data_IF_182846629498
#
_entry.id   IF_182846629498
#
_cell.length_a   1.000
_cell.length_b   1.000
_cell.length_c   1.000
_cell.angle_alpha   90.00
_cell.angle_beta   90.00
_cell.angle_gamma   90.00
#
_symmetry.space_group_name_H-M   'P 1'
#
loop_
_entity.id
_entity.type
_entity.pdbx_description
1 polymer ?
#
# COMPACT_ATOMS: atom_id res chain seq x y z
N UNK A 1 -60.94 -18.18 33.49
CA UNK A 1 -60.82 -17.46 34.84
C UNK A 1 -59.70 -16.09 33.78
N UNK A 2 -59.60 -14.78 34.77
CA UNK A 2 -59.47 -13.65 34.30
C UNK A 2 -58.52 -12.88 33.89
N UNK A 3 -58.68 -12.05 32.56
CA UNK A 3 -58.03 -11.37 31.65
C UNK A 3 -56.66 -10.76 32.47
N UNK A 4 -55.75 -10.21 31.20
CA UNK A 4 -54.76 -8.73 31.38
C UNK A 4 -54.10 -8.52 29.84
N UNK A 5 -54.74 -7.83 28.59
CA UNK A 5 -53.75 -7.70 28.10
C UNK A 5 -53.65 -6.11 28.05
N UNK A 6 -52.54 -5.46 28.37
CA UNK A 6 -52.16 -3.97 28.00
C UNK A 6 -51.91 -3.21 26.49
N UNK A 7 -52.27 -2.45 26.41
CA UNK A 7 -52.04 -1.77 25.07
C UNK A 7 -51.70 -0.63 25.53
N UNK A 8 -50.95 -0.06 24.87
CA UNK A 8 -50.50 1.53 24.82
C UNK A 8 -51.38 2.21 23.58
N UNK A 9 -51.43 2.83 23.52
CA UNK A 9 -51.96 3.72 22.15
C UNK A 9 -52.06 5.27 22.59
N UNK A 10 -51.35 6.13 21.63
CA UNK A 10 -51.80 7.44 21.08
C UNK A 10 -51.06 8.66 21.95
N UNK A 11 -50.21 9.34 21.27
CA UNK A 11 -50.66 10.83 21.50
C UNK A 11 -49.64 11.36 19.97
N UNK A 12 -50.10 11.77 19.22
CA UNK A 12 -49.62 12.85 18.10
C UNK A 12 -49.90 14.22 18.82
N UNK A 13 -48.67 15.03 18.53
CA UNK A 13 -48.63 16.96 18.32
C UNK A 13 -48.61 16.94 16.64
N UNK A 14 -49.01 17.45 16.10
CA UNK A 14 -49.35 18.40 14.99
C UNK A 14 -48.78 19.42 15.76
N UNK A 15 -48.01 20.57 15.21
CA UNK A 15 -47.98 21.77 15.16
C UNK A 15 -47.32 22.19 14.12
N UNK A 16 -48.58 23.03 13.26
CA UNK A 16 -48.23 24.13 11.92
C UNK A 16 -49.40 25.54 12.64
N UNK A 17 -48.10 26.28 12.07
CA UNK A 17 -48.76 27.53 11.78
C UNK A 17 -48.26 28.88 12.09
N UNK A 18 -47.76 29.61 11.83
CA UNK A 18 -47.82 31.36 11.98
C UNK A 18 -46.52 31.84 11.29
N UNK A 19 -47.08 32.85 10.42
CA UNK A 19 -46.61 33.92 9.49
C UNK A 19 -46.09 35.10 11.04
N UNK A 20 -45.23 35.81 10.18
CA UNK A 20 -44.87 37.22 10.47
C UNK A 20 -43.99 37.81 9.15
N UNK A 21 -44.75 38.60 8.42
CA UNK A 21 -44.23 39.47 7.54
C UNK A 21 -43.90 40.59 8.06
N UNK A 22 -42.44 41.12 8.41
CA UNK A 22 -42.52 42.71 8.72
C UNK A 22 -40.60 43.08 7.93
N UNK A 23 -40.81 44.14 6.63
CA UNK A 23 -40.09 44.32 6.01
C UNK A 23 -39.68 45.96 6.46
N UNK A 24 -38.06 46.38 6.54
CA UNK A 24 -38.03 47.75 6.52
C UNK A 24 -36.88 47.36 6.96
N UNK A 25 -35.55 47.81 6.51
CA UNK A 25 -35.15 49.11 5.09
C UNK A 25 -33.80 48.40 4.89
N UNK A 26 -33.70 48.85 3.44
CA UNK A 26 -31.85 49.02 3.36
C UNK A 26 -31.61 50.14 3.50
N UNK A 27 -30.28 50.41 3.54
CA UNK A 27 -29.04 50.97 3.28
C UNK A 27 -27.72 50.36 2.64
N UNK A 28 -27.12 51.10 1.85
CA UNK A 28 -25.85 50.45 1.26
C UNK A 28 -24.49 50.27 1.94
N UNK A 29 -23.49 49.30 0.90
CA UNK A 29 -22.04 49.16 0.48
C UNK A 29 -21.53 48.00 1.36
N UNK A 30 -21.29 46.88 1.24
CA UNK A 30 -19.64 46.91 1.21
C UNK A 30 -19.80 45.47 0.72
N UNK A 31 -19.31 45.21 -0.45
CA UNK A 31 -18.37 43.95 -1.12
C UNK A 31 -18.23 43.22 -0.35
N UNK A 32 -18.76 42.13 0.50
CA UNK A 32 -18.48 40.85 0.60
C UNK A 32 -18.02 39.74 -0.43
N UNK A 33 -16.63 39.75 -0.71
CA UNK A 33 -16.24 38.39 -1.55
C UNK A 33 -16.39 37.49 -0.02
N UNK A 34 -17.01 36.17 -0.38
CA UNK A 34 -16.99 35.39 0.36
C UNK A 34 -15.57 34.35 0.36
N UNK A 35 -14.89 34.69 1.29
CA UNK A 35 -13.74 33.92 1.52
C UNK A 35 -14.21 32.85 2.16
N UNK A 36 -14.37 31.80 1.60
CA UNK A 36 -14.01 30.42 1.96
C UNK A 36 -12.81 30.32 2.37
N UNK A 37 -12.65 30.38 3.87
CA UNK A 37 -11.67 30.65 4.57
C UNK A 37 -11.43 28.83 4.74
N UNK A 38 -10.03 28.70 4.07
CA UNK A 38 -9.36 27.12 3.81
C UNK A 38 -8.88 27.14 4.96
N UNK A 39 -9.00 26.76 5.86
CA UNK A 39 -8.74 25.99 6.93
C UNK A 39 -7.49 25.01 6.30
N UNK A 40 -6.57 25.37 6.46
CA UNK A 40 -5.11 25.21 5.86
C UNK A 40 -4.91 23.52 6.40
N UNK A 41 -5.04 22.87 5.89
CA UNK A 41 -4.47 21.49 5.57
C UNK A 41 -3.49 21.15 6.86
N UNK A 42 -3.16 21.18 7.84
CA UNK A 42 -2.23 20.83 8.85
C UNK A 42 -2.21 19.68 9.26
N UNK A 43 -1.88 18.82 8.09
CA UNK A 43 -1.69 17.55 8.16
C UNK A 43 -0.59 17.52 9.16
N UNK A 44 -1.24 16.86 10.68
CA UNK A 44 0.46 16.64 11.39
C UNK A 44 0.49 15.31 11.31
N UNK A 45 1.28 15.14 9.88
CA UNK A 45 2.33 13.83 9.87
C UNK A 45 3.13 14.26 10.25
N UNK A 46 3.57 13.96 11.72
CA UNK A 46 5.06 13.35 12.28
C UNK A 46 5.27 12.20 11.33
N UNK A 47 5.69 11.64 10.49
CA UNK A 47 6.18 11.11 9.64
C UNK A 47 6.71 11.52 7.73
N UNK A 48 8.02 11.16 7.63
CA UNK A 48 8.26 11.64 6.48
C UNK A 48 7.53 11.71 5.38
N UNK A 49 7.83 13.17 4.38
CA UNK A 49 6.95 12.99 3.19
C UNK A 49 6.67 12.26 2.38
N UNK A 50 4.93 11.41 2.72
CA UNK A 50 4.23 10.37 1.90
C UNK A 50 2.94 10.47 1.28
N UNK A 51 3.24 11.63 1.09
CA UNK A 51 2.15 12.52 -0.51
C UNK A 51 3.20 11.69 -1.70
N UNK A 52 2.38 10.48 -1.36
CA UNK A 52 2.24 9.42 -2.86
C UNK A 52 3.56 9.03 -3.13
N UNK A 53 3.94 8.01 -2.39
CA UNK A 53 5.41 7.50 -2.64
C UNK A 53 4.76 6.65 -3.58
N UNK A 54 6.31 6.42 -4.62
CA UNK A 54 6.11 5.62 -5.83
C UNK A 54 6.75 6.26 -7.20
N UNK A 55 7.01 7.48 -6.85
CA UNK A 55 7.22 8.11 -8.17
C UNK A 55 8.65 8.11 -8.30
N UNK A 56 9.33 7.56 -9.54
CA UNK A 56 10.42 6.91 -9.52
C UNK A 56 11.11 6.44 -8.96
N UNK A 57 11.79 5.25 -8.70
CA UNK A 57 12.41 4.32 -8.60
C UNK A 57 13.21 3.73 -10.38
N UNK A 58 12.60 4.61 -11.16
CA UNK A 58 12.76 4.29 -12.27
C UNK A 58 14.10 4.63 -12.82
N UNK A 59 15.02 3.88 -13.70
CA UNK A 59 16.22 4.05 -14.22
C UNK A 59 16.35 5.87 -14.90
N UNK A 60 17.22 5.71 -15.43
CA UNK A 60 17.34 7.60 -15.67
C UNK A 60 16.43 7.40 -16.92
N UNK A 61 17.05 6.74 -18.07
CA UNK A 61 15.82 6.46 -19.36
C UNK A 61 14.26 6.59 -18.77
N UNK A 62 14.08 6.26 -18.08
CA UNK A 62 12.20 6.42 -17.79
C UNK A 62 12.44 7.83 -17.73
N UNK A 63 12.84 8.46 -16.73
CA UNK A 63 12.97 9.59 -16.69
C UNK A 63 12.86 11.00 -17.47
N UNK A 64 13.78 10.40 -18.43
CA UNK A 64 14.33 11.44 -19.54
C UNK A 64 12.99 11.19 -20.85
N UNK A 65 12.47 9.51 -20.71
CA UNK A 65 11.25 9.31 -21.31
C UNK A 65 9.92 10.35 -21.23
N UNK A 66 9.53 10.13 -19.89
CA UNK A 66 8.60 11.04 -19.75
C UNK A 66 8.62 12.40 -19.58
N UNK A 67 10.14 12.62 -19.19
CA UNK A 67 10.14 14.51 -19.26
C UNK A 67 9.84 14.64 -20.71
N UNK A 68 10.28 13.86 -22.12
CA UNK A 68 10.34 13.99 -22.97
C UNK A 68 8.92 14.10 -23.15
N UNK A 69 7.62 12.88 -22.82
CA UNK A 69 6.49 12.87 -23.26
C UNK A 69 5.58 14.26 -23.09
N UNK A 70 6.22 14.72 -21.62
CA UNK A 70 5.66 16.10 -21.06
C UNK A 70 6.15 17.36 -21.90
N UNK A 71 7.19 17.58 -22.82
CA UNK A 71 7.62 18.66 -23.42
C UNK A 71 9.13 19.33 -22.33
N UNK A 72 9.52 18.46 -21.51
CA UNK A 72 9.87 19.04 -20.23
C UNK A 72 11.55 18.91 -20.97
N UNK A 73 12.16 20.09 -20.89
CA UNK A 73 14.04 20.18 -21.31
C UNK A 73 14.39 19.46 -20.20
N UNK A 74 15.88 18.09 -20.71
CA UNK A 74 16.30 17.29 -20.40
C UNK A 74 17.72 18.16 -19.81
N UNK A 75 18.40 18.63 -20.89
CA UNK A 75 19.60 18.79 -20.50
C UNK A 75 20.08 20.42 -19.70
N UNK A 76 21.35 19.73 -18.91
CA UNK A 76 21.64 20.16 -17.90
C UNK A 76 20.78 20.09 -16.70
N UNK A 77 20.08 19.52 -16.23
CA UNK A 77 19.10 19.42 -15.14
C UNK A 77 19.56 17.89 -14.38
N UNK A 78 19.58 17.93 -12.89
CA UNK A 78 19.78 17.07 -12.29
C UNK A 78 18.30 15.95 -11.85
N UNK A 79 18.20 14.98 -12.07
CA UNK A 79 17.19 13.93 -11.39
C UNK A 79 16.20 14.11 -10.70
N UNK A 80 16.58 15.28 -9.53
CA UNK A 80 15.45 15.82 -8.55
C UNK A 80 14.89 16.87 -9.01
N UNK A 81 15.43 17.86 -9.91
CA UNK A 81 14.51 18.59 -10.44
C UNK A 81 13.95 18.17 -11.90
N UNK A 82 14.13 16.99 -12.16
CA UNK A 82 13.48 16.56 -13.46
C UNK A 82 12.13 15.97 -13.15
N UNK A 83 12.54 15.22 -11.73
CA UNK A 83 10.95 14.46 -11.32
C UNK A 83 10.33 15.43 -10.61
N UNK A 84 10.35 16.49 -10.11
CA UNK A 84 9.75 17.81 -9.57
C UNK A 84 8.87 18.47 -10.69
N UNK A 85 9.85 18.84 -12.04
CA UNK A 85 8.84 19.10 -13.23
C UNK A 85 8.19 18.33 -13.82
N UNK A 86 8.40 17.03 -14.15
CA UNK A 86 7.42 16.13 -14.34
C UNK A 86 6.32 15.89 -13.19
N UNK A 87 6.40 15.92 -12.06
CA UNK A 87 5.30 15.37 -10.90
C UNK A 87 4.54 16.92 -11.68
N UNK A 88 5.12 17.76 -11.32
CA UNK A 88 4.40 19.27 -11.45
C UNK A 88 3.66 18.88 -12.85
N UNK A 89 3.77 18.80 -13.92
CA UNK A 89 2.63 18.96 -15.18
C UNK A 89 1.81 17.75 -15.33
N UNK A 90 2.43 16.36 -14.33
CA UNK A 90 1.33 15.75 -14.54
C UNK A 90 0.27 15.70 -13.32
N UNK A 91 0.83 16.57 -12.27
CA UNK A 91 -0.50 17.36 -11.67
C UNK A 91 -1.03 18.11 -12.19
N UNK A 92 -0.85 18.86 -13.09
CA UNK A 92 -1.70 19.81 -14.35
C UNK A 92 -2.23 19.43 -15.04
N UNK A 93 -2.55 18.70 -15.58
CA UNK A 93 -2.42 17.82 -16.86
C UNK A 93 -4.09 16.89 -16.08
N UNK A 94 -3.61 16.03 -15.41
CA UNK A 94 -4.45 15.53 -14.15
C UNK A 94 -5.70 16.01 -13.88
N UNK A 95 -5.17 17.85 -13.28
CA UNK A 95 -5.93 18.80 -12.89
C UNK A 95 -7.06 19.29 -13.98
N UNK A 96 -6.60 19.51 -15.15
CA UNK A 96 -7.17 19.65 -16.36
C UNK A 96 -8.36 18.78 -16.56
N UNK A 97 -7.66 17.89 -16.92
CA UNK A 97 -8.40 16.54 -17.13
C UNK A 97 -10.00 16.55 -16.42
N UNK A 98 -9.67 16.64 -14.83
CA UNK A 98 -10.49 16.45 -13.97
C UNK A 98 -11.37 17.75 -13.72
N UNK A 99 -10.96 18.41 -14.49
CA UNK A 99 -11.81 20.04 -14.72
C UNK A 99 -11.77 21.14 -13.83
N UNK A 100 -10.51 21.05 -12.69
CA UNK A 100 -10.37 22.00 -11.95
C UNK A 100 -9.39 22.82 -12.48
N UNK A 101 -8.89 24.30 -12.34
CA UNK A 101 -8.57 25.44 -12.52
C UNK A 101 -7.23 25.63 -11.96
N UNK A 102 -6.66 25.15 -12.77
CA UNK A 102 -4.67 25.44 -12.68
C UNK A 102 -4.59 26.66 -12.12
N UNK A 103 -4.92 28.01 -12.84
CA UNK A 103 -4.75 29.27 -12.93
C UNK A 103 -4.25 29.65 -10.88
N UNK A 104 -3.02 30.15 -10.79
CA UNK A 104 -3.41 30.96 -9.53
C UNK A 104 -2.97 30.12 -8.43
N UNK A 105 -2.63 28.29 -8.70
CA UNK A 105 -3.09 27.54 -7.69
C UNK A 105 -1.16 27.12 -7.71
N UNK A 106 -0.50 26.71 -6.11
CA UNK A 106 0.54 26.44 -6.68
C UNK A 106 -0.11 24.81 -6.83
N UNK A 107 1.64 23.92 -6.90
CA UNK A 107 1.70 22.69 -7.06
C UNK A 107 0.89 21.43 -5.90
N UNK A 108 0.95 21.73 -4.46
CA UNK A 108 0.56 21.43 -3.08
C UNK A 108 -1.07 21.51 -3.09
N UNK A 109 -1.73 22.64 -3.44
CA UNK A 109 -2.66 23.18 -3.20
C UNK A 109 -3.69 22.02 -4.85
N UNK A 110 -3.38 22.25 -5.86
CA UNK A 110 -3.32 21.17 -6.85
C UNK A 110 -3.54 19.68 -6.51
N UNK A 111 -2.36 19.60 -6.04
CA UNK A 111 -2.44 17.94 -5.36
C UNK A 111 -3.37 17.55 -4.68
N UNK A 112 -3.69 18.06 -3.83
CA UNK A 112 -4.67 18.04 -2.97
C UNK A 112 -6.20 17.88 -3.65
N UNK A 113 -6.07 18.64 -4.58
CA UNK A 113 -7.26 19.18 -5.08
C UNK A 113 -8.18 17.59 -6.37
N UNK A 114 -6.92 17.27 -6.86
CA UNK A 114 -6.86 16.59 -7.71
C UNK A 114 -7.12 14.72 -7.03
N UNK A 115 -6.54 14.91 -5.80
CA UNK A 115 -6.32 13.77 -4.97
C UNK A 115 -7.80 13.79 -4.52
N UNK A 116 -8.57 14.87 -3.64
CA UNK A 116 -9.84 14.80 -3.39
C UNK A 116 -10.97 14.51 -4.19
N UNK A 117 -10.86 14.56 -5.73
CA UNK A 117 -12.13 14.92 -6.69
C UNK A 117 -11.75 13.19 -6.66
N UNK A 118 -10.59 12.49 -7.07
CA UNK A 118 -10.54 10.85 -7.58
C UNK A 118 -10.69 10.01 -6.10
N UNK A 119 -11.12 11.31 -4.78
CA UNK A 119 -11.23 10.16 -3.81
C UNK A 119 -12.97 10.33 -3.58
N UNK A 120 -13.59 11.33 -4.11
CA UNK A 120 -14.78 11.31 -3.96
C UNK A 120 -15.27 10.83 -5.14
N UNK A 121 -14.80 10.62 -6.79
CA UNK A 121 -14.78 9.63 -7.46
C UNK A 121 -14.99 8.20 -7.06
N UNK A 122 -14.17 7.27 -6.62
CA UNK A 122 -13.93 6.15 -5.81
C UNK A 122 -15.06 5.69 -4.65
N UNK A 123 -15.22 7.01 -4.18
CA UNK A 123 -16.80 7.04 -3.01
C UNK A 123 -18.03 6.56 -4.04
N UNK A 124 -18.23 7.97 -4.39
CA UNK A 124 -19.44 7.34 -5.10
C UNK A 124 -19.55 6.16 -6.42
N UNK A 125 -18.37 5.42 -6.91
CA UNK A 125 -18.71 4.02 -7.48
C UNK A 125 -18.43 3.00 -6.14
N UNK A 126 -18.40 2.91 -5.15
CA UNK A 126 -18.18 2.24 -4.11
C UNK A 126 -20.08 2.52 -3.57
N UNK A 127 -20.51 3.09 -3.82
CA UNK A 127 -21.97 3.54 -2.84
C UNK A 127 -21.30 4.20 -1.46
N UNK A 128 -20.89 5.05 -1.25
CA UNK A 128 -20.28 5.75 -0.01
C UNK A 128 -21.04 7.12 -0.45
N UNK A 129 -21.50 7.56 1.37
CA UNK A 129 -22.14 8.71 1.15
C UNK A 129 -20.58 9.75 0.99
N UNK A 130 -20.35 11.19 0.08
CA UNK A 130 -19.09 11.83 -0.19
C UNK A 130 -19.50 13.07 1.25
N UNK A 131 -20.97 12.94 1.69
CA UNK A 131 -21.15 14.51 2.05
C UNK A 131 -20.87 14.77 3.23
N UNK A 132 -20.15 15.76 3.84
CA UNK A 132 -19.76 16.28 4.83
C UNK A 132 -18.06 15.75 5.40
N UNK A 133 -17.71 14.75 4.63
CA UNK A 133 -16.54 14.37 4.55
C UNK A 133 -14.95 15.08 3.84
N UNK A 134 -13.95 15.25 4.96
CA UNK A 134 -12.85 15.43 4.50
C UNK A 134 -12.00 13.96 3.74
N UNK A 135 -10.70 14.31 3.16
CA UNK A 135 -10.16 13.46 2.54
C UNK A 135 -9.52 12.28 3.23
N UNK A 136 -9.40 12.33 4.28
CA UNK A 136 -9.19 11.20 4.98
C UNK A 136 -9.71 10.75 5.34
N UNK A 137 -11.25 11.14 6.16
CA UNK A 137 -12.82 10.53 6.49
C UNK A 137 -13.58 9.87 5.26
N UNK A 138 -13.02 10.18 3.88
CA UNK A 138 -13.02 9.66 2.37
C UNK A 138 -11.98 8.42 2.29
N UNK A 139 -10.94 8.25 2.54
CA UNK A 139 -10.12 7.47 2.52
C UNK A 139 -10.41 6.30 3.51
N UNK A 140 -10.70 6.58 4.56
CA UNK A 140 -10.66 5.50 5.70
C UNK A 140 -12.19 5.35 5.16
N UNK A 141 -13.08 5.49 4.85
CA UNK A 141 -14.26 4.77 4.23
C UNK A 141 -14.31 4.29 3.34
N UNK A 142 -13.45 4.43 1.99
CA UNK A 142 -13.10 3.64 0.94
C UNK A 142 -12.30 2.21 1.57
N UNK A 143 -11.32 2.21 2.74
CA UNK A 143 -10.52 1.43 2.79
C UNK A 143 -11.25 0.38 3.55
N UNK A 144 -12.27 0.92 4.74
CA UNK A 144 -12.84 -0.08 5.23
C UNK A 144 -14.23 -0.50 4.37
N UNK A 145 -14.73 0.07 3.51
CA UNK A 145 -15.15 -0.22 2.33
C UNK A 145 -14.80 -1.97 2.20
N UNK A 146 -13.26 -1.54 1.34
CA UNK A 146 -12.40 -2.71 0.85
C UNK A 146 -12.56 -3.63 1.50
N UNK A 147 -12.38 -3.54 2.62
CA UNK A 147 -11.89 -4.34 4.02
C UNK A 147 -13.27 -5.10 3.86
N UNK A 148 -14.44 -4.80 3.62
CA UNK A 148 -15.57 -5.41 4.11
C UNK A 148 -16.09 -6.53 3.15
N UNK A 149 -15.41 -5.81 2.25
CA UNK A 149 -15.91 -6.61 0.80
C UNK A 149 -15.08 -8.09 0.95
N UNK A 150 -13.27 -8.06 1.23
CA UNK A 150 -12.86 -9.18 1.44
C UNK A 150 -13.01 -9.60 2.49
N UNK A 151 -13.52 -9.53 3.64
CA UNK A 151 -14.22 -10.03 4.96
C UNK A 151 -15.30 -11.27 4.35
N UNK A 152 -16.53 -10.02 3.69
CA UNK A 152 -17.32 -11.33 3.44
C UNK A 152 -16.96 -12.28 2.23
N UNK A 153 -16.00 -12.20 1.51
CA UNK A 153 -15.31 -12.99 0.54
C UNK A 153 -14.72 -14.22 1.09
N UNK A 154 -14.30 -13.74 2.28
CA UNK A 154 -13.40 -15.14 3.05
C UNK A 154 -14.85 -15.46 4.53
N UNK A 155 -15.82 -14.64 4.02
CA UNK A 155 -17.11 -15.39 5.61
C UNK A 155 -16.45 -14.86 6.74
N UNK A 156 -15.86 -13.93 6.47
CA UNK A 156 -15.83 -12.95 7.97
C UNK A 156 -16.84 -12.19 8.37
N UNK A 157 -17.17 -11.92 9.97
CA UNK A 157 -18.56 -11.23 10.43
C UNK A 157 -17.77 -9.59 10.10
N UNK A 158 -18.72 -8.63 9.79
CA UNK A 158 -17.91 -6.94 9.44
C UNK A 158 -18.73 -6.17 10.76
N UNK A 159 -19.47 -6.73 11.26
CA UNK A 159 -20.74 -6.28 12.56
C UNK A 159 -19.61 -5.52 13.53
N UNK A 160 -19.82 -4.33 13.62
CA UNK A 160 -19.27 -3.90 14.59
C UNK A 160 -17.86 -3.49 14.79
N UNK A 161 -17.06 -4.02 13.79
CA UNK A 161 -15.31 -3.95 13.80
C UNK A 161 -15.24 -2.93 12.85
N UNK A 162 -14.12 -2.41 13.48
CA UNK A 162 -12.81 -1.55 13.40
C UNK A 162 -12.41 -1.83 12.13
N UNK A 163 -11.60 -1.40 11.26
CA UNK A 163 -10.74 -1.57 10.11
C UNK A 163 -9.53 -2.65 10.72
N UNK A 164 -8.93 -2.32 11.83
CA UNK A 164 -8.02 -2.86 12.05
C UNK A 164 -8.48 -4.36 12.65
N UNK A 165 -9.32 -4.19 13.35
CA UNK A 165 -10.40 -5.68 13.83
C UNK A 165 -10.13 -6.23 12.65
N UNK A 166 -11.12 -5.64 11.57
CA UNK A 166 -11.31 -6.61 9.87
C UNK A 166 -10.15 -6.84 9.40
N UNK A 167 -8.93 -5.70 9.50
CA UNK A 167 -7.67 -6.58 8.49
C UNK A 167 -6.88 -7.97 9.41
N UNK A 168 -7.25 -7.83 10.68
CA UNK A 168 -6.75 -8.66 11.61
C UNK A 168 -7.56 -10.48 11.19
N UNK A 169 -9.21 -10.11 11.01
CA UNK A 169 -9.57 -11.40 11.47
C UNK A 169 -9.34 -11.72 9.71
N UNK A 170 -9.27 -11.18 8.65
CA UNK A 170 -8.97 -11.16 7.42
C UNK A 170 -8.05 -11.99 6.88
N UNK A 171 -7.19 -11.68 7.49
CA UNK A 171 -5.46 -11.67 7.47
C UNK A 171 -5.72 -13.19 8.13
N UNK A 172 -6.20 -13.60 9.24
CA UNK A 172 -6.45 -14.78 9.88
C UNK A 172 -6.96 -16.12 8.64
N UNK A 173 -8.09 -15.52 8.78
CA UNK A 173 -9.36 -16.32 7.53
C UNK A 173 -8.67 -17.17 6.82
N UNK A 174 -7.96 -16.28 5.70
CA UNK A 174 -6.73 -16.36 4.57
C UNK A 174 -5.84 -17.16 5.05
N UNK A 175 -5.14 -16.80 6.02
CA UNK A 175 -4.46 -18.02 6.49
C UNK A 175 -4.69 -19.25 6.93
N UNK A 176 -5.54 -19.11 7.60
CA UNK A 176 -6.48 -20.75 7.57
C UNK A 176 -7.03 -21.16 6.06
N UNK A 177 -7.62 -20.62 5.38
CA UNK A 177 -7.88 -21.03 4.07
C UNK A 177 -6.77 -21.54 3.35
N UNK A 178 -5.73 -21.24 3.37
CA UNK A 178 -4.03 -21.65 3.12
C UNK A 178 -3.43 -22.70 3.22
N UNK A 179 -3.73 -22.55 4.59
CA UNK A 179 -3.35 -23.94 6.01
C UNK A 179 -4.54 -25.07 5.44
N UNK A 180 -5.57 -24.98 4.86
CA UNK A 180 -6.51 -25.93 4.66
C UNK A 180 -6.01 -26.28 3.07
N UNK A 181 -5.60 -25.82 2.18
CA UNK A 181 -5.48 -25.81 0.79
C UNK A 181 -4.18 -27.10 0.81
N UNK A 182 -3.15 -26.55 2.13
CA UNK A 182 -1.59 -27.40 1.89
C UNK A 182 -2.11 -28.51 3.17
N UNK A 183 -3.18 -29.23 3.79
CA UNK A 183 -3.59 -29.58 4.75
C UNK A 183 -2.70 -29.75 5.95
N UNK A 184 -2.34 -28.06 6.02
CA UNK A 184 -1.81 -27.81 7.37
C UNK A 184 -3.15 -27.74 8.59
N UNK A 185 -3.01 -28.41 9.99
CA UNK A 185 -3.69 -28.12 11.17
C UNK A 185 -3.59 -26.71 11.62
N UNK A 186 -4.89 -25.78 11.94
CA UNK A 186 -4.73 -24.69 12.40
C UNK A 186 -5.22 -24.50 14.06
N UNK A 187 -5.28 -25.48 14.72
CA UNK A 187 -5.74 -26.16 16.34
C UNK A 187 -4.68 -25.85 17.11
N UNK A 188 -4.90 -25.09 17.87
CA UNK A 188 -3.88 -24.64 18.94
C UNK A 188 -2.13 -23.20 18.30
N UNK A 189 -2.48 -23.19 17.51
CA UNK A 189 -1.39 -22.79 16.52
C UNK A 189 -1.42 -20.69 16.47
N UNK A 190 -0.85 -20.05 17.04
CA UNK A 190 -0.79 -18.66 16.70
C UNK A 190 -0.80 -18.52 15.66
N UNK A 191 -1.20 -16.88 15.01
CA UNK A 191 -0.99 -16.58 13.68
C UNK A 191 0.23 -16.76 13.20
N UNK A 192 1.59 -16.52 13.91
CA UNK A 192 3.09 -16.62 13.44
C UNK A 192 3.44 -17.94 13.21
N UNK A 193 3.31 -18.43 14.00
CA UNK A 193 3.52 -20.17 13.86
C UNK A 193 2.73 -20.35 13.02
N UNK A 194 1.39 -20.48 12.48
CA UNK A 194 0.91 -20.73 11.19
C UNK A 194 1.48 -20.10 10.05
N UNK A 195 1.76 -19.02 9.73
CA UNK A 195 2.26 -18.47 8.66
C UNK A 195 3.46 -18.84 8.16
N UNK A 196 4.53 -19.06 9.34
CA UNK A 196 5.96 -20.18 8.91
C UNK A 196 5.59 -21.00 8.27
N UNK A 197 4.67 -21.96 8.94
CA UNK A 197 4.40 -23.07 8.20
C UNK A 197 3.59 -23.69 6.66
N UNK A 198 2.29 -22.74 6.88
CA UNK A 198 2.12 -22.06 5.32
C UNK A 198 3.21 -22.11 4.46
N UNK A 199 3.81 -20.90 4.98
CA UNK A 199 4.90 -20.53 4.07
C UNK A 199 6.17 -21.58 3.88
N UNK A 200 6.37 -22.13 4.47
CA UNK A 200 7.27 -23.27 4.27
C UNK A 200 6.27 -24.22 3.36
N UNK A 201 5.53 -24.83 3.69
CA UNK A 201 4.79 -25.70 2.67
C UNK A 201 4.20 -24.99 1.07
N UNK A 202 3.95 -24.19 1.11
CA UNK A 202 3.69 -23.71 -0.34
C UNK A 202 5.18 -23.39 -1.07
N UNK A 203 5.86 -22.88 -0.35
CA UNK A 203 7.61 -22.73 -0.73
C UNK A 203 8.21 -24.31 -1.28
N UNK A 204 7.88 -25.45 -0.65
CA UNK A 204 8.11 -26.84 -0.77
C UNK A 204 7.31 -27.21 -2.06
N UNK A 205 5.95 -27.02 -2.15
CA UNK A 205 4.91 -27.48 -3.00
C UNK A 205 5.04 -26.82 -4.52
N UNK A 206 5.55 -25.34 -3.98
CA UNK A 206 5.78 -24.85 -5.46
C UNK A 206 7.82 -25.28 -6.19
N UNK A 207 8.17 -25.62 -5.07
CA UNK A 207 9.66 -26.11 -5.70
C UNK A 207 9.30 -27.69 -6.39
N UNK A 208 8.90 -28.50 -5.92
CA UNK A 208 7.97 -29.51 -6.10
C UNK A 208 7.51 -29.66 -7.60
N UNK A 209 6.39 -28.62 -7.78
CA UNK A 209 5.81 -28.83 -8.79
C UNK A 209 6.90 -27.49 -10.00
N UNK A 210 7.87 -26.86 -9.51
CA UNK A 210 9.38 -26.68 -10.46
C UNK A 210 10.22 -27.24 -10.98
N UNK A 211 10.57 -28.13 -10.37
CA UNK A 211 11.50 -29.57 -10.25
C UNK A 211 12.59 -29.06 -9.80
N UNK A 212 12.75 -28.23 -8.71
CA UNK A 212 13.65 -27.42 -7.94
C UNK A 212 14.07 -28.72 -6.24
N UNK A 213 14.98 -29.13 -6.78
CA UNK A 213 15.50 -29.72 -4.98
C UNK A 213 15.32 -28.74 -3.67
N UNK A 214 14.85 -29.30 -3.14
CA UNK A 214 14.79 -28.94 -1.54
C UNK A 214 15.70 -29.14 -0.22
N UNK A 215 16.24 -30.43 -1.21
CA UNK A 215 17.64 -31.37 -0.04
C UNK A 215 18.85 -30.38 0.41
N UNK A 216 19.33 -30.06 1.69
CA UNK A 216 20.45 -29.20 2.17
C UNK A 216 20.27 -27.56 1.75
N UNK A 217 18.99 -27.28 1.43
CA UNK A 217 18.99 -25.90 1.28
C UNK A 217 18.24 -25.24 2.41
N UNK A 218 18.48 -23.90 2.62
CA UNK A 218 18.10 -22.90 3.66
C UNK A 218 16.38 -22.74 2.58
N UNK A 219 16.10 -22.16 3.61
CA UNK A 219 14.26 -21.74 3.72
C UNK A 219 14.20 -20.64 2.62
N UNK A 220 15.00 -19.76 2.71
CA UNK A 220 14.97 -18.56 1.95
C UNK A 220 15.83 -18.61 0.47
N UNK A 221 16.86 -19.79 0.51
CA UNK A 221 17.19 -19.39 -0.71
C UNK A 221 16.58 -20.55 -1.60
N UNK A 222 15.53 -21.26 -1.14
CA UNK A 222 14.43 -21.97 -1.60
C UNK A 222 13.40 -20.95 -2.19
N UNK A 223 13.06 -20.10 -1.31
CA UNK A 223 11.72 -19.30 -1.52
C UNK A 223 12.61 -18.31 -2.93
N UNK A 224 13.94 -17.95 -3.10
CA UNK A 224 14.19 -17.10 -4.09
C UNK A 224 14.54 -17.99 -5.02
N UNK A 225 14.62 -19.45 -5.06
CA UNK A 225 15.32 -19.88 -6.50
C UNK A 225 13.52 -19.98 -7.00
N UNK A 226 12.57 -20.83 -6.10
CA UNK A 226 11.35 -20.87 -7.02
C UNK A 226 10.57 -19.23 -7.26
N UNK A 227 10.96 -18.44 -6.26
CA UNK A 227 10.45 -17.55 -6.87
C UNK A 227 11.22 -16.87 -8.23
N UNK A 228 12.22 -16.90 -8.79
CA UNK A 228 13.10 -16.55 -9.87
C UNK A 228 13.18 -17.79 -10.80
N UNK A 229 12.37 -18.71 -10.25
CA UNK A 229 11.94 -19.92 -11.60
C UNK A 229 10.34 -19.46 -12.25
N UNK A 230 9.87 -18.84 -11.03
CA UNK A 230 8.11 -18.92 -11.70
C UNK A 230 8.39 -17.07 -12.65
N UNK A 231 9.05 -16.02 -12.27
CA UNK A 231 9.18 -14.94 -12.54
C UNK A 231 9.95 -15.47 -14.55
N UNK A 232 10.85 -16.12 -14.23
CA UNK A 232 11.31 -16.51 -15.86
C UNK A 232 10.57 -17.35 -17.00
N UNK A 233 9.60 -18.29 -15.90
CA UNK A 233 8.29 -18.93 -16.46
C UNK A 233 7.39 -18.34 -17.19
N UNK A 234 7.29 -17.41 -15.79
CA UNK A 234 5.80 -16.14 -17.02
C UNK A 234 6.67 -15.39 -18.07
N UNK A 235 8.07 -14.92 -17.84
CA UNK A 235 8.13 -13.82 -18.63
C UNK A 235 8.76 -14.90 -19.91
N UNK A 236 8.70 -16.02 -20.27
CA UNK A 236 8.67 -16.88 -21.48
C UNK A 236 7.34 -17.24 -21.72
N UNK A 237 6.63 -17.73 -20.65
CA UNK A 237 4.77 -17.36 -21.56
C UNK A 237 4.28 -15.86 -22.06
N UNK A 238 4.63 -14.64 -21.89
CA UNK A 238 4.08 -13.80 -22.13
C UNK A 238 5.57 -12.96 -23.00
N UNK A 239 6.47 -13.45 -23.59
CA UNK A 239 7.70 -13.43 -24.79
C UNK A 239 8.37 -12.25 -24.71
N UNK A 240 8.79 -12.46 -22.90
CA UNK A 240 9.23 -11.36 -21.91
C UNK A 240 11.05 -11.94 -22.43
N UNK A 241 12.44 -10.78 -22.96
CA UNK A 241 13.32 -11.83 -22.80
C UNK A 241 14.13 -11.20 -21.29
N UNK A 242 14.42 -12.47 -21.22
CA UNK A 242 15.29 -12.82 -19.92
C UNK A 242 16.56 -12.59 -19.81
N UNK A 243 17.25 -12.96 -20.95
CA UNK A 243 19.21 -12.33 -20.75
C UNK A 243 19.76 -11.20 -20.57
N UNK A 244 20.70 -11.49 -19.77
CA UNK A 244 21.00 -9.59 -19.32
C UNK A 244 20.57 -9.26 -18.43
N UNK A 245 19.28 -9.88 -17.72
CA UNK A 245 18.36 -8.68 -17.13
C UNK A 245 18.58 -9.86 -15.54
N UNK A 246 18.32 -8.72 -14.49
CA UNK A 246 18.30 -9.27 -13.13
C UNK A 246 16.50 -9.71 -13.04
N UNK A 247 16.51 -10.57 -12.15
CA UNK A 247 15.18 -10.75 -11.40
C UNK A 247 13.80 -9.72 -11.20
N UNK A 248 14.65 -9.06 -10.20
CA UNK A 248 13.22 -7.77 -9.86
C UNK A 248 13.09 -6.96 -11.69
N UNK A 249 14.24 -6.98 -12.34
CA UNK A 249 13.52 -6.01 -13.49
C UNK A 249 12.50 -7.20 -14.68
N UNK A 250 12.78 -8.45 -14.76
CA UNK A 250 12.16 -9.59 -15.21
C UNK A 250 10.69 -9.28 -14.51
N UNK A 251 10.66 -9.24 -13.35
CA UNK A 251 9.39 -9.26 -12.77
C UNK A 251 8.25 -8.46 -12.59
N UNK A 252 9.14 -6.95 -13.02
CA UNK A 252 8.54 -6.05 -13.63
C UNK A 252 7.81 -5.75 -14.94
N UNK A 253 8.69 -6.14 -15.54
CA UNK A 253 8.19 -5.78 -17.36
C UNK A 253 7.11 -6.76 -17.07
N UNK A 254 7.13 -8.70 -16.65
CA UNK A 254 6.25 -9.36 -16.26
C UNK A 254 4.57 -8.69 -15.60
N UNK A 255 4.88 -8.00 -14.68
CA UNK A 255 3.38 -7.24 -14.39
C UNK A 255 3.02 -6.47 -15.07
N UNK A 256 3.80 -5.54 -15.85
CA UNK A 256 3.74 -4.59 -16.84
C UNK A 256 2.57 -4.99 -18.04
N UNK A 257 3.65 -6.50 -18.81
CA UNK A 257 2.92 -6.98 -19.53
C UNK A 257 1.18 -7.43 -19.58
N UNK A 258 1.18 -7.87 -17.96
CA UNK A 258 0.01 -8.13 -17.42
C UNK A 258 -1.04 -7.73 -17.36
N UNK A 259 -0.26 -6.44 -16.61
CA UNK A 259 -1.62 -5.39 -17.19
C UNK A 259 -1.75 -4.53 -17.97
N UNK A 260 -1.03 -4.59 -19.22
CA UNK A 260 -1.25 -4.62 -20.69
C UNK A 260 -2.34 -5.12 -20.98
N UNK A 261 -2.30 -6.50 -21.15
CA UNK A 261 -2.69 -7.87 -21.85
C UNK A 261 -4.66 -7.43 -20.78
N UNK A 262 -4.41 -7.19 -19.53
CA UNK A 262 -6.19 -7.41 -19.19
C UNK A 262 -6.37 -6.01 -19.52
N UNK A 263 -5.58 -4.45 -19.75
CA UNK A 263 -6.40 -3.40 -20.10
C UNK A 263 -6.88 -3.54 -21.88
N UNK A 264 -6.07 -4.30 -22.50
CA UNK A 264 -6.69 -4.78 -23.60
C UNK A 264 -7.66 -5.53 -23.76
N UNK A 265 -7.59 -6.70 -22.91
CA UNK A 265 -8.95 -7.85 -22.85
C UNK A 265 -10.36 -6.81 -22.49
N UNK A 266 -10.12 -6.08 -21.29
CA UNK A 266 -10.99 -5.09 -21.00
C UNK A 266 -11.63 -3.60 -21.94
N UNK A 267 -10.83 -3.56 -23.30
CA UNK A 267 -11.21 -2.69 -24.03
C UNK A 267 -10.53 -0.93 -23.57
N UNK A 268 -9.50 -1.56 -22.62
CA UNK A 268 -9.45 0.02 -22.32
C UNK A 268 -7.84 0.39 -23.49
N UNK A 269 -7.60 1.35 -23.72
CA UNK A 269 -6.86 2.01 -24.50
C UNK A 269 -5.38 2.11 -23.49
N UNK A 270 -4.05 1.43 -24.40
CA UNK A 270 -2.99 1.34 -23.62
C UNK A 270 -1.80 2.32 -24.00
N UNK A 271 -2.37 3.19 -25.51
CA UNK A 271 -1.98 3.89 -25.53
C UNK A 271 -1.49 5.24 -24.86
N UNK A 272 -0.33 6.01 -24.66
CA UNK A 272 -0.36 7.42 -23.77
C UNK A 272 -0.31 6.95 -22.45
N UNK A 273 -0.95 6.04 -21.49
CA UNK A 273 -0.96 5.58 -20.69
C UNK A 273 0.07 4.99 -19.61
N UNK A 274 0.65 5.06 -18.39
CA UNK A 274 1.64 4.40 -17.47
C UNK A 274 0.88 3.07 -16.85
N UNK A 275 1.63 2.45 -16.96
CA UNK A 275 0.74 1.43 -15.89
C UNK A 275 0.43 1.56 -14.78
N UNK A 276 0.32 2.71 -13.80
CA UNK A 276 -0.64 2.73 -13.16
C UNK A 276 -1.79 3.50 -13.59
N UNK A 277 -1.59 4.17 -14.25
CA UNK A 277 -2.67 4.47 -15.17
C UNK A 277 -4.08 3.23 -15.63
N UNK A 278 -3.61 2.71 -16.34
CA UNK A 278 -3.82 0.87 -16.63
C UNK A 278 -4.47 0.35 -15.64
N UNK A 279 -3.52 0.55 -14.34
CA UNK A 279 -4.04 -0.22 -13.46
C UNK A 279 -5.23 0.56 -12.60
N UNK A 280 -5.42 2.18 -12.72
CA UNK A 280 -6.74 2.35 -12.25
C UNK A 280 -7.93 2.23 -12.90
N UNK A 281 -7.42 2.65 -14.74
CA UNK A 281 -9.11 2.34 -15.33
C UNK A 281 -9.59 0.92 -15.48
N UNK A 282 -8.67 -0.12 -14.94
CA UNK A 282 -8.61 -1.47 -14.71
C UNK A 282 -9.66 -1.65 -13.61
N UNK A 283 -9.23 -0.75 -12.50
CA UNK A 283 -10.06 -1.52 -11.10
C UNK A 283 -10.99 -0.32 -11.30
N UNK A 284 -11.67 0.48 -12.06
CA UNK A 284 -12.91 1.20 -12.09
C UNK A 284 -13.79 0.25 -12.98
N UNK A 285 -13.10 -0.42 -14.24
CA UNK A 285 -13.88 -1.25 -15.24
C UNK A 285 -14.65 -2.78 -14.36
N UNK A 286 -13.22 -3.38 -14.07
CA UNK A 286 -13.35 -4.56 -13.45
C UNK A 286 -12.46 -4.64 -12.00
N UNK A 287 -12.22 -4.39 -10.89
CA UNK A 287 -11.37 -4.52 -10.13
C UNK A 287 -11.25 -6.14 -9.56
N UNK A 288 -12.38 -7.00 -9.77
CA UNK A 288 -11.85 -8.06 -9.09
C UNK A 288 -11.42 -8.84 -10.29
N UNK A 289 -11.52 -8.54 -11.64
CA UNK A 289 -10.12 -9.20 -12.88
C UNK A 289 -8.49 -8.65 -12.15
N UNK A 290 -8.77 -7.40 -12.15
CA UNK A 290 -7.19 -6.93 -11.33
C UNK A 290 -7.10 -7.23 -10.56
N UNK A 291 -7.99 -7.52 -9.15
CA UNK A 291 -7.74 -8.72 -8.13
C UNK A 291 -6.82 -10.20 -8.03
N UNK A 292 -7.84 -10.64 -9.22
CA UNK A 292 -7.34 -12.29 -9.49
C UNK A 292 -5.67 -11.84 -10.27
N UNK A 293 -5.53 -11.03 -11.21
CA UNK A 293 -3.83 -10.51 -11.95
C UNK A 293 -3.32 -10.59 -10.60
N UNK A 294 -3.11 -10.01 -9.71
CA UNK A 294 -2.48 -9.43 -8.14
C UNK A 294 -2.86 -10.49 -7.19
N UNK A 295 -3.39 -11.93 -7.52
CA UNK A 295 -3.81 -13.02 -7.03
C UNK A 295 -2.24 -13.29 -6.32
N UNK A 296 -2.34 -14.86 -5.54
CA UNK A 296 -1.89 -15.20 -4.82
C UNK A 296 -0.30 -15.82 -5.08
N UNK A 297 0.19 -15.52 -6.83
CA UNK A 297 1.69 -15.57 -6.95
C UNK A 297 1.92 -14.83 -7.46
N UNK A 298 1.74 -12.76 -6.45
CA UNK A 298 1.83 -11.79 -7.30
C UNK A 298 3.92 -11.53 -6.42
N UNK A 299 4.57 -12.31 -6.79
CA UNK A 299 6.03 -12.15 -6.58
C UNK A 299 6.86 -11.13 -4.85
N UNK A 300 6.06 -11.45 -3.86
CA UNK A 300 6.09 -11.28 -2.71
C UNK A 300 5.34 -12.22 -2.35
N UNK A 301 6.07 -13.21 -0.81
CA UNK A 301 5.89 -14.12 -0.25
C UNK A 301 4.32 -13.66 0.50
N UNK A 302 3.82 -12.90 0.62
CA UNK A 302 2.40 -12.69 0.71
C UNK A 302 1.45 -11.57 -0.11
N UNK A 303 0.38 -12.19 -0.41
CA UNK A 303 -1.23 -11.64 -1.18
C UNK A 303 -0.85 -9.99 -0.51
N UNK A 304 -2.16 -9.82 -1.47
CA UNK A 304 -2.90 -8.43 -1.26
C UNK A 304 -2.84 -8.21 0.83
N UNK A 305 -2.24 -7.27 1.10
CA UNK A 305 -1.84 -6.79 2.41
C UNK A 305 -0.51 -7.58 2.72
N UNK A 306 0.30 -6.55 2.19
CA UNK A 306 1.39 -7.07 2.19
C UNK A 306 2.25 -7.65 3.91
N UNK A 307 2.67 -8.31 4.09
CA UNK A 307 3.35 -8.95 5.83
C UNK A 307 4.54 -8.12 5.59
N UNK A 308 4.51 -6.90 5.86
CA UNK A 308 5.59 -6.39 7.01
C UNK A 308 5.46 -7.03 8.32
N UNK A 309 6.43 -6.92 8.92
CA UNK A 309 6.28 -6.89 10.38
C UNK A 309 5.86 -5.24 10.74
N UNK A 310 4.95 -5.44 11.48
CA UNK A 310 4.64 -4.93 12.64
C UNK A 310 5.39 -3.23 13.11
N UNK A 311 4.96 -2.48 12.25
CA UNK A 311 5.29 -1.07 11.93
C UNK A 311 4.60 -0.58 13.82
N UNK A 312 4.71 -1.26 14.71
CA UNK A 312 4.64 -0.73 15.75
C UNK A 312 5.78 0.10 16.29
N UNK A 313 5.91 0.94 16.05
CA UNK A 313 7.05 2.39 16.80
C UNK A 313 6.62 1.18 18.41
N UNK A 314 7.49 0.91 18.82
CA UNK A 314 7.23 0.91 20.79
C UNK A 314 7.70 1.96 21.09
N UNK A 315 6.95 2.03 21.96
CA UNK A 315 7.14 3.65 22.45
C UNK A 315 8.08 3.14 23.87
N UNK A 316 9.78 3.82 23.06
CA UNK A 316 10.60 3.30 24.03
C UNK A 316 10.45 4.07 25.18
N UNK A 317 10.21 3.80 26.16
CA UNK A 317 10.12 5.04 27.57
C UNK A 317 12.05 5.63 27.46
N UNK A 318 12.00 6.65 27.79
CA UNK A 318 12.83 7.58 27.52
C UNK A 318 13.84 7.00 28.97
N UNK A 319 15.15 6.49 28.23
CA UNK A 319 15.85 6.55 29.40
C UNK A 319 16.85 7.84 29.71
N UNK A 320 16.15 8.37 30.88
CA UNK A 320 16.77 9.06 31.47
C UNK A 320 17.60 8.91 32.06
N UNK A 321 19.16 9.23 32.34
CA UNK A 321 19.84 9.19 33.47
C UNK A 321 21.68 8.45 32.69
N UNK A 322 22.41 9.10 32.01
CA UNK A 322 23.85 8.69 31.76
C UNK A 322 24.56 9.62 31.60
N UNK A 323 25.13 9.97 32.69
CA UNK A 323 26.23 11.35 33.05
C UNK A 323 27.38 11.00 32.38
N UNK A 324 27.39 12.48 31.24
CA UNK A 324 28.67 13.28 30.85
C UNK A 324 29.98 13.55 31.79
N UNK A 325 30.86 12.02 31.37
CA UNK A 325 32.30 12.65 32.38
C UNK A 325 33.33 13.42 31.18
N UNK A 326 33.64 14.30 31.45
CA UNK A 326 34.69 15.46 30.76
C UNK A 326 36.35 14.52 30.41
N UNK A 327 36.67 15.40 29.43
CA UNK A 327 37.89 14.88 28.87
C UNK A 327 39.18 15.04 30.28
N UNK A 328 39.59 14.31 31.05
CA UNK A 328 40.88 14.42 31.51
C UNK A 328 41.65 13.45 31.89
N UNK A 329 43.15 13.33 31.36
CA UNK A 329 43.80 12.26 31.93
C UNK A 329 44.30 10.91 31.32
N UNK A 330 45.33 10.19 31.21
CA UNK A 330 46.89 10.62 29.98
C UNK A 330 46.95 9.31 30.06
N UNK A 331 48.15 9.27 29.12
CA UNK A 331 48.73 8.28 27.98
C UNK A 331 49.91 7.95 29.01
N UNK A 332 50.41 6.22 28.50
CA UNK A 332 51.10 5.19 28.39
C UNK A 332 50.77 3.69 28.67
N UNK A 333 51.75 2.69 28.67
CA UNK A 333 52.84 2.40 27.71
C UNK A 333 52.52 1.01 27.47
N UNK A 334 52.98 0.46 26.27
CA UNK A 334 54.04 -1.10 26.38
C UNK A 334 53.44 -2.14 26.89
N UNK A 335 53.28 -3.04 26.46
CA UNK A 335 53.07 -4.69 26.40
C UNK A 335 53.43 -5.10 24.96
N UNK A 336 54.47 -6.03 24.49
CA UNK A 336 54.85 -6.13 23.22
C UNK A 336 54.29 -8.00 23.57
N UNK A 337 54.25 -8.61 22.62
CA UNK A 337 53.42 -9.89 22.21
C UNK A 337 54.57 -10.80 22.65
N UNK A 338 54.33 -12.35 23.45
CA UNK A 338 54.72 -13.36 23.46
C UNK A 338 54.37 -14.49 22.28
N UNK A 339 54.95 -14.85 21.58
CA UNK A 339 55.25 -16.24 20.89
C UNK A 339 55.54 -17.17 21.81
N UNK A 340 54.99 -18.74 21.20
CA UNK A 340 55.93 -19.63 21.79
C UNK A 340 55.49 -20.84 21.28
N UNK A 341 56.78 -21.88 20.48
CA UNK A 341 56.45 -22.56 19.42
C UNK A 341 56.75 -23.92 20.58
N UNK A 342 56.37 -25.15 19.50
CA UNK A 342 56.30 -26.41 19.14
C UNK A 342 56.15 -27.02 20.85
N UNK A 343 55.84 -28.60 21.01
CA UNK A 343 55.61 -29.45 20.24
C UNK A 343 55.24 -31.02 20.76
N UNK A 344 55.56 -32.41 20.31
CA UNK A 344 54.35 -32.89 20.42
C UNK A 344 53.95 -34.71 20.82
N UNK A 345 53.35 -35.15 20.87
CA UNK A 345 52.68 -36.49 21.64
C UNK A 345 52.65 -37.50 19.75
N UNK A 346 53.68 -38.36 20.20
CA UNK A 346 53.61 -39.86 19.12
C UNK A 346 52.64 -40.76 19.98
N UNK A 347 52.17 -41.79 19.02
CA UNK A 347 52.43 -42.83 18.88
C UNK A 347 50.62 -43.42 19.73
N UNK A 348 50.08 -44.78 18.79
CA UNK A 348 49.63 -45.71 19.48
C UNK A 348 48.48 -45.97 19.20
N UNK A 349 47.98 -47.00 18.31
CA UNK A 349 47.13 -48.20 18.53
C UNK A 349 47.08 -48.98 17.01
N UNK A 350 47.62 -50.40 17.54
CA UNK A 350 46.97 -51.26 16.89
C UNK A 350 45.23 -51.47 16.45
N UNK A 351 44.98 -51.89 15.51
CA UNK A 351 44.78 -53.82 14.77
C UNK A 351 44.39 -53.23 13.20
#
# INVERSE_FOLDING_TARGET
>A
MKKSVIGFTIAGALLAGGYATTSLAADNDQTASAESSSKKWEMKMKGHGHFGGGFFKGDSEDLLAKAKELGISTSGKDAETLMKEIRTEQIKKEAKELGIKTSGKDVETLAEEVQLVKLQKKVKNIGISTSNKDASELFDAIHLAELKKEAKKLGVSTDGKDAETLRQDIRQASLNKKAKELGISTDGKDLQTLQQEVMTASIKKEAKELGISTDGKEMRELAHEVMSAKVKAEAKKLNITIDGKAIPEIAMEVQEKKVQNLAKELGISTKDKSTRELIEAIQEKDADKLDALRGDDFFLPFGKGGFGPDGHHGKGKHHVGGKRFGPDAPPSADVQPQLNEESPAETGNEI
#
